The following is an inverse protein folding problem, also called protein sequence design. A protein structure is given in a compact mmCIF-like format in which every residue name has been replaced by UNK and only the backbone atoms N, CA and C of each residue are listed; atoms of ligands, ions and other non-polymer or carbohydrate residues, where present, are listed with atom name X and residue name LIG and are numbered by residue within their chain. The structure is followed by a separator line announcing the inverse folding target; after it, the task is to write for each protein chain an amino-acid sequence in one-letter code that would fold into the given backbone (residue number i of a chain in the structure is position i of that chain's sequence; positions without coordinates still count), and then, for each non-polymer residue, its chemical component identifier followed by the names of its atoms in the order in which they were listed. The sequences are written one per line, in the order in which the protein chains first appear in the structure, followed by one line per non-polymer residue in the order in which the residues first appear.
data_IF_006320995168
#
_entry.id   IF_006320995168
#
_cell.length_a   1.000
_cell.length_b   1.000
_cell.length_c   1.000
_cell.angle_alpha   90.00
_cell.angle_beta   90.00
_cell.angle_gamma   90.00
#
_symmetry.space_group_name_H-M   'P 1'
#
loop_
_entity.id
_entity.type
_entity.pdbx_description
1 polymer ?
#
# COMPACT_ATOMS: atom_id res chain seq x y z
N UNK A 1 -17.92 -10.86 -1.09
CA UNK A 1 -18.40 -9.62 -1.15
C UNK A 1 -17.30 -9.04 -1.53
N UNK A 2 -17.19 -8.17 -2.32
CA UNK A 2 -16.56 -7.15 -3.49
C UNK A 2 -16.03 -5.56 -2.47
N UNK A 3 -14.85 -5.80 -1.89
CA UNK A 3 -14.65 -4.39 -2.07
C UNK A 3 -14.47 -3.38 -2.41
N UNK A 4 -14.73 -1.95 -1.98
CA UNK A 4 -14.57 -0.68 -3.03
C UNK A 4 -13.77 0.24 -1.95
N UNK A 5 -12.39 0.63 -3.30
CA UNK A 5 -11.72 1.74 -2.87
C UNK A 5 -11.83 2.84 -3.46
N UNK A 6 -11.81 4.33 -2.30
CA UNK A 6 -11.83 5.85 -2.78
C UNK A 6 -10.43 5.57 -3.70
N UNK A 7 -10.55 6.20 -5.10
CA UNK A 7 -9.53 6.18 -5.51
C UNK A 7 -8.49 7.99 -4.79
N UNK A 8 -9.74 8.54 -4.48
CA UNK A 8 -9.06 9.96 -3.94
C UNK A 8 -7.96 9.49 -2.71
N UNK A 9 -8.57 9.29 -1.68
CA UNK A 9 -7.95 8.89 -0.95
C UNK A 9 -7.57 7.06 -0.02
N UNK A 10 -7.80 6.41 -0.75
CA UNK A 10 -7.64 4.85 -0.77
C UNK A 10 -8.30 4.41 0.49
N UNK A 11 -9.24 4.95 1.16
CA UNK A 11 -10.07 4.33 1.82
C UNK A 11 -11.12 3.09 1.24
N UNK A 12 -11.27 1.92 1.73
CA UNK A 12 -11.41 0.90 1.19
C UNK A 12 -12.59 0.47 2.06
N UNK A 13 -13.60 0.10 1.61
CA UNK A 13 -15.19 -0.08 2.36
C UNK A 13 -15.66 -1.32 2.13
N UNK A 14 -15.54 -2.42 3.15
CA UNK A 14 -15.79 -3.63 3.16
C UNK A 14 -17.37 -3.82 3.61
N UNK A 15 -17.75 -4.36 2.44
CA UNK A 15 -19.16 -4.86 2.84
C UNK A 15 -19.64 -5.36 4.29
N UNK A 16 -18.64 -6.65 4.45
CA UNK A 16 -18.65 -7.19 5.60
C UNK A 16 -18.33 -6.66 7.15
N UNK A 17 -17.96 -5.72 6.78
CA UNK A 17 -17.73 -4.73 8.21
C UNK A 17 -18.75 -3.62 7.96
N UNK A 18 -19.25 -2.67 6.72
CA UNK A 18 -20.16 -1.48 6.74
C UNK A 18 -19.11 -0.41 7.15
N UNK A 19 -20.13 0.40 7.32
CA UNK A 19 -19.77 2.09 8.10
C UNK A 19 -20.50 2.44 8.81
N UNK A 20 -20.69 1.85 10.35
CA UNK A 20 -21.31 1.76 11.08
C UNK A 20 -21.37 3.53 11.68
N UNK A 21 -20.62 3.79 11.99
CA UNK A 21 -19.85 5.35 12.06
C UNK A 21 -20.88 6.52 11.00
N UNK A 22 -21.49 6.26 9.63
CA UNK A 22 -22.02 6.94 9.16
C UNK A 22 -23.62 6.19 8.62
N UNK A 23 -23.84 5.10 10.02
CA UNK A 23 -25.04 4.71 9.20
C UNK A 23 -25.30 3.17 8.66
N UNK A 24 -24.18 3.30 8.03
CA UNK A 24 -24.26 1.73 7.24
C UNK A 24 -23.95 0.38 7.85
N UNK A 25 -25.00 -0.43 8.37
CA UNK A 25 -24.78 -2.28 8.98
C UNK A 25 -23.94 -2.81 7.98
N UNK A 26 -23.06 -3.54 8.66
CA UNK A 26 -22.38 -4.34 8.43
C UNK A 26 -23.25 -5.41 7.63
N UNK A 27 -22.95 -5.56 6.36
CA UNK A 27 -22.88 -6.97 5.27
C UNK A 27 -23.95 -6.05 4.48
N UNK A 28 -23.69 -4.57 4.19
CA UNK A 28 -24.63 -4.08 2.94
C UNK A 28 -23.57 -3.96 2.01
N UNK A 29 -24.21 -4.63 1.06
CA UNK A 29 -23.16 -4.46 -0.28
C UNK A 29 -23.07 -3.13 -0.92
N UNK A 30 -21.68 -2.38 -1.52
CA UNK A 30 -21.87 -0.93 -1.78
C UNK A 30 -22.91 -0.38 -2.87
N UNK A 31 -23.64 -1.46 -3.84
CA UNK A 31 -24.39 -1.30 -4.81
C UNK A 31 -25.68 -0.98 -3.87
N UNK A 32 -26.19 -1.23 -2.76
CA UNK A 32 -27.18 -1.11 -1.73
C UNK A 32 -26.81 0.05 -1.21
N UNK A 33 -25.93 0.84 -1.40
CA UNK A 33 -25.70 1.96 -0.21
C UNK A 33 -26.76 3.77 -0.84
N UNK A 34 -26.86 3.93 -0.06
CA UNK A 34 -27.84 5.37 0.16
C UNK A 34 -26.81 6.00 -1.45
N UNK A 35 -27.94 6.54 -2.24
CA UNK A 35 -26.64 7.59 -3.28
C UNK A 35 -26.36 9.12 -2.60
N UNK A 36 -26.41 9.20 -1.28
CA UNK A 36 -25.99 10.65 -0.70
C UNK A 36 -25.14 10.04 0.18
N UNK A 37 -24.57 8.69 0.18
CA UNK A 37 -23.09 8.11 0.97
C UNK A 37 -22.05 8.71 0.05
N UNK A 38 -21.05 9.30 0.37
CA UNK A 38 -20.07 9.66 0.46
C UNK A 38 -18.49 8.92 1.32
N UNK A 39 -17.63 9.17 0.61
CA UNK A 39 -16.17 8.22 1.09
C UNK A 39 -16.33 9.03 2.67
N UNK A 40 -15.71 8.07 3.97
CA UNK A 40 -15.92 8.62 5.27
C UNK A 40 -14.89 9.66 5.37
N UNK A 41 -13.62 9.26 4.46
CA UNK A 41 -12.18 9.70 4.93
C UNK A 41 -12.25 11.48 3.58
N UNK A 42 -12.60 11.59 3.11
CA UNK A 42 -12.41 12.57 1.94
C UNK A 42 -13.75 13.43 1.82
N UNK A 43 -14.78 12.76 1.69
CA UNK A 43 -16.49 13.21 1.47
C UNK A 43 -16.07 13.11 -0.57
N UNK A 44 -15.46 12.17 -1.01
CA UNK A 44 -15.39 11.78 -2.42
C UNK A 44 -17.29 11.35 -2.63
N UNK A 45 -17.87 11.40 -3.23
CA UNK A 45 -19.28 10.75 -4.10
C UNK A 45 -18.08 8.98 -4.42
N UNK A 46 -19.17 8.30 -4.45
CA UNK A 46 -19.68 6.41 -4.94
C UNK A 46 -18.71 6.68 -6.21
N UNK A 47 -19.03 7.37 -7.46
CA UNK A 47 -18.16 7.59 -8.52
C UNK A 47 -16.86 7.30 -8.20
N UNK A 48 -16.32 7.89 -7.27
CA UNK A 48 -14.74 7.67 -7.28
C UNK A 48 -14.34 6.52 -6.18
N UNK A 49 -15.39 5.64 -6.07
CA UNK A 49 -14.72 4.07 -5.46
C UNK A 49 -14.91 3.14 -6.65
N UNK A 50 -13.83 2.45 -6.47
CA UNK A 50 -14.07 1.60 -7.97
C UNK A 50 -13.79 0.06 -6.67
N UNK A 51 -14.37 -1.24 -7.50
CA UNK A 51 -14.02 -2.48 -7.08
C UNK A 51 -12.68 -2.84 -7.09
N UNK A 52 -12.28 -3.25 -5.89
CA UNK A 52 -11.41 -4.02 -5.60
C UNK A 52 -11.49 -5.36 -5.56
N UNK A 53 -10.71 -6.59 -5.88
CA UNK A 53 -10.57 -8.00 -5.91
C UNK A 53 -9.99 -7.74 -4.61
N UNK A 54 -10.47 -7.94 -3.50
CA UNK A 54 -9.99 -8.75 -2.02
C UNK A 54 -8.95 -10.13 -1.84
N UNK A 55 -8.30 -10.38 -3.35
CA UNK A 55 -7.33 -10.83 -3.57
C UNK A 55 -6.31 -10.50 -4.33
N UNK A 56 -5.21 -9.91 -4.22
CA UNK A 56 -4.62 -10.57 -3.27
C UNK A 56 -3.26 -9.66 -2.63
N UNK A 57 -3.02 -9.63 -1.48
CA UNK A 57 -1.65 -9.41 -1.10
C UNK A 57 -0.86 -9.62 -2.21
N UNK A 58 -0.48 -9.22 -3.25
CA UNK A 58 0.92 -9.69 -4.33
C UNK A 58 1.71 -8.90 -3.04
N UNK A 59 2.77 -9.57 -2.15
CA UNK A 59 4.13 -9.29 -1.71
C UNK A 59 4.72 -8.22 -2.55
N UNK A 60 4.31 -7.58 -3.35
CA UNK A 60 5.25 -6.74 -3.83
C UNK A 60 6.30 -5.67 -2.63
N UNK A 61 5.89 -6.17 -1.84
CA UNK A 61 7.28 -5.62 -0.83
C UNK A 61 7.77 -7.14 -0.78
N UNK A 62 8.90 -7.23 -1.37
CA UNK A 62 9.93 -8.18 -0.54
C UNK A 62 10.42 -7.55 0.49
N UNK A 63 9.45 -8.35 1.59
CA UNK A 63 9.68 -8.22 3.52
C UNK A 63 10.34 -6.96 3.60
N UNK A 64 9.95 -6.11 4.37
CA UNK A 64 10.92 -5.35 5.28
C UNK A 64 11.22 -6.11 6.70
N UNK A 65 11.40 -7.57 6.53
CA UNK A 65 11.79 -8.62 7.21
C UNK A 65 12.86 -9.89 6.74
N UNK A 66 12.46 -9.98 5.55
CA UNK A 66 13.64 -10.75 5.09
C UNK A 66 14.37 -10.37 3.85
N UNK A 67 14.95 -9.22 4.31
CA UNK A 67 16.23 -8.44 3.41
C UNK A 67 17.02 -8.68 4.64
N UNK A 68 16.99 -9.19 5.40
CA UNK A 68 18.19 -9.63 6.55
C UNK A 68 18.88 -11.21 7.12
N UNK A 69 18.58 -11.86 5.63
CA UNK A 69 19.65 -12.93 5.51
C UNK A 69 20.86 -13.20 4.52
N UNK A 70 21.80 -12.98 4.55
CA UNK A 70 22.94 -13.53 4.42
C UNK A 70 23.42 -13.00 2.71
N UNK A 71 24.17 -11.96 2.39
CA UNK A 71 25.68 -11.88 1.98
C UNK A 71 26.48 -11.52 2.54
N UNK A 72 27.02 -12.42 3.36
CA UNK A 72 28.67 -11.98 3.51
C UNK A 72 29.18 -12.40 2.28
N UNK A 73 29.25 -11.08 1.79
CA UNK A 73 30.63 -11.77 0.38
C UNK A 73 31.70 -11.30 1.13
N UNK A 74 31.95 -12.26 2.22
CA UNK A 74 33.63 -12.86 1.76
C UNK A 74 34.09 -12.55 0.19
N UNK A 75 34.72 -11.95 -0.43
CA UNK A 75 36.03 -11.08 -1.48
C UNK A 75 35.17 -10.87 -2.16
N UNK A 76 34.60 -9.14 -1.64
CA UNK A 76 34.64 -7.71 -2.92
C UNK A 76 35.47 -7.66 -2.28
N UNK A 77 36.81 -7.76 -3.37
CA UNK A 77 37.81 -6.77 -3.75
C UNK A 77 37.07 -5.40 -4.09
N UNK A 78 36.93 -4.31 -3.23
CA UNK A 78 36.79 -3.38 -3.78
C UNK A 78 37.28 -2.49 -4.81
N UNK A 79 36.77 -2.50 -5.68
CA UNK A 79 37.28 -1.87 -7.15
C UNK A 79 36.99 -0.16 -7.15
N UNK A 80 38.46 0.21 -6.94
CA UNK A 80 39.28 1.40 -6.85
C UNK A 80 38.49 2.15 -7.62
N UNK A 81 37.60 3.12 -7.91
CA UNK A 81 37.31 4.62 -8.61
C UNK A 81 38.29 5.40 -9.00
N UNK A 82 38.78 5.60 -9.81
CA UNK A 82 39.82 6.82 -9.92
C UNK A 82 39.01 8.29 -9.57
N UNK A 83 39.17 8.54 -8.50
CA UNK A 83 39.48 10.18 -8.58
C UNK A 83 40.63 10.30 -7.72
N UNK A 84 41.56 10.69 -8.05
CA UNK A 84 42.52 11.74 -7.78
C UNK A 84 43.42 11.81 -6.65
N UNK A 85 44.96 11.61 -6.80
CA UNK A 85 45.80 12.08 -6.36
C UNK A 85 45.34 13.52 -5.45
N UNK A 86 45.39 13.38 -3.96
CA UNK A 86 46.04 14.51 -3.09
C UNK A 86 46.54 14.11 -2.18
N UNK A 87 47.69 13.85 -1.24
CA UNK A 87 48.67 13.72 -0.77
C UNK A 87 48.70 13.10 0.68
N UNK A 88 49.31 12.22 0.73
CA UNK A 88 49.53 11.45 2.38
C UNK A 88 48.52 10.58 3.00
N UNK A 89 48.60 9.36 1.66
CA UNK A 89 48.33 7.94 2.57
C UNK A 89 46.96 7.59 3.44
N UNK A 90 46.29 8.17 3.14
CA UNK A 90 44.88 7.46 3.97
C UNK A 90 43.56 7.37 2.69
N UNK A 91 43.74 6.28 2.27
CA UNK A 91 42.61 5.45 1.86
C UNK A 91 41.81 4.55 3.45
#
# INVERSE_FOLDING_TARGET
MTVYECSICGYQYDPAVGDPQNGVAAGMPFEELPTVWVCPLCGAGQDLCNEVESRTIQPETPAAEEVVKEYLNKDIIVHWFPKQCSDAGKC
#
